data_IF_799427276784
#
_entry.id   IF_799427276784
#
_cell.length_a   1.000
_cell.length_b   1.000
_cell.length_c   1.000
_cell.angle_alpha   90.00
_cell.angle_beta   90.00
_cell.angle_gamma   90.00
#
_symmetry.space_group_name_H-M   'P 1'
#
loop_
_entity.id
_entity.type
_entity.pdbx_description
1 polymer ?
#
# COMPACT_ATOMS: atom_id res chain seq x y z
N UNK A 1 4.92 -25.58 -30.81
CA UNK A 1 6.20 -25.43 -31.44
C UNK A 1 6.52 -24.98 -32.24
N UNK A 2 7.37 -23.48 -32.11
CA UNK A 2 8.72 -23.22 -31.12
C UNK A 2 8.45 -22.34 -30.33
N UNK A 3 9.28 -22.17 -29.09
CA UNK A 3 10.43 -22.46 -28.57
C UNK A 3 11.66 -20.72 -29.60
N UNK A 4 12.21 -19.92 -28.79
CA UNK A 4 12.56 -19.98 -27.38
C UNK A 4 12.85 -18.42 -27.24
N UNK A 5 13.75 -17.97 -25.67
CA UNK A 5 13.72 -17.20 -25.19
C UNK A 5 15.54 -17.19 -25.84
N UNK A 6 16.64 -16.62 -25.39
CA UNK A 6 16.91 -15.67 -24.24
C UNK A 6 18.19 -14.12 -24.63
N UNK A 7 18.18 -13.43 -23.61
CA UNK A 7 19.56 -13.23 -23.35
C UNK A 7 19.86 -13.02 -22.03
N UNK A 8 21.43 -13.58 -21.22
CA UNK A 8 21.45 -13.23 -20.12
C UNK A 8 22.66 -12.24 -20.18
N UNK A 9 22.99 -11.60 -18.96
CA UNK A 9 24.28 -11.59 -18.14
C UNK A 9 24.10 -11.71 -16.59
N UNK A 10 24.98 -12.53 -16.01
CA UNK A 10 26.35 -12.57 -15.71
C UNK A 10 26.53 -11.03 -14.60
N UNK A 11 26.87 -11.09 -13.09
CA UNK A 11 26.84 -12.35 -12.15
C UNK A 11 26.95 -11.75 -10.85
N UNK A 12 27.10 -11.99 -9.76
CA UNK A 12 28.21 -12.55 -9.49
C UNK A 12 28.02 -12.80 -7.86
N UNK A 13 27.86 -13.66 -6.94
CA UNK A 13 28.72 -14.66 -5.59
C UNK A 13 27.92 -15.21 -4.93
N UNK A 14 28.74 -15.92 -3.92
CA UNK A 14 27.97 -17.61 -3.83
C UNK A 14 27.87 -18.06 -2.74
N UNK A 15 27.37 -19.10 -2.04
CA UNK A 15 26.73 -19.65 -0.75
C UNK A 15 26.70 -21.06 -1.07
N UNK A 16 27.76 -22.10 -0.86
CA UNK A 16 27.34 -23.24 -0.80
C UNK A 16 26.59 -23.90 0.29
N UNK A 17 25.82 -25.14 -0.30
CA UNK A 17 24.70 -25.52 0.93
C UNK A 17 24.58 -27.09 0.66
N UNK A 18 25.22 -27.86 0.84
CA UNK A 18 25.21 -29.23 0.28
C UNK A 18 23.82 -29.59 -0.02
N UNK A 19 23.32 -30.77 -0.69
CA UNK A 19 22.73 -31.70 -1.00
C UNK A 19 22.33 -33.02 -0.68
N UNK A 20 22.15 -32.96 0.97
CA UNK A 20 21.97 -33.98 1.82
C UNK A 20 21.20 -35.35 1.11
N UNK A 21 20.82 -36.35 0.57
CA UNK A 21 20.15 -37.25 -0.34
C UNK A 21 19.26 -37.98 0.79
N UNK A 22 17.98 -38.07 0.67
CA UNK A 22 17.46 -39.31 1.10
C UNK A 22 17.73 -40.91 1.37
N UNK A 23 18.17 -41.31 2.25
CA UNK A 23 18.41 -43.03 2.41
C UNK A 23 17.53 -43.39 3.76
N UNK A 24 16.53 -43.94 3.52
CA UNK A 24 15.88 -44.59 4.64
C UNK A 24 16.91 -46.12 5.16
N UNK A 25 17.12 -45.99 6.39
CA UNK A 25 17.82 -47.09 6.59
C UNK A 25 17.04 -48.21 7.25
N UNK A 26 16.78 -49.36 5.68
CA UNK A 26 16.40 -50.88 5.82
C UNK A 26 17.25 -51.50 6.25
N UNK A 27 17.87 -52.36 7.06
CA UNK A 27 18.75 -53.24 7.57
C UNK A 27 18.41 -54.78 7.22
N UNK A 28 18.99 -54.89 5.83
CA UNK A 28 18.50 -56.10 5.59
C UNK A 28 20.35 -56.92 5.30
N UNK A 29 20.81 -57.44 6.64
CA UNK A 29 21.67 -58.60 6.35
C UNK A 29 20.91 -59.51 6.38
N UNK A 30 21.25 -60.28 5.42
CA UNK A 30 20.44 -62.26 5.56
C UNK A 30 22.25 -62.58 4.60
N UNK A 31 22.79 -62.54 5.78
CA UNK A 31 23.57 -63.65 5.46
C UNK A 31 23.97 -64.50 6.02
N UNK A 32 25.04 -65.72 5.82
CA UNK A 32 25.81 -66.73 6.89
C UNK A 32 25.03 -68.20 7.13
N UNK A 33 24.32 -69.30 7.06
CA UNK A 33 23.74 -70.56 7.51
C UNK A 33 25.52 -71.01 7.73
N UNK A 34 25.56 -71.12 9.08
CA UNK A 34 26.52 -71.84 9.85
C UNK A 34 26.32 -72.81 10.67
N UNK A 35 25.30 -73.81 10.35
CA UNK A 35 25.11 -75.59 10.71
C UNK A 35 26.02 -76.65 9.65
N UNK A 36 27.05 -76.16 10.54
CA UNK A 36 28.40 -77.28 10.33
C UNK A 36 28.19 -78.75 10.93
N UNK A 37 26.78 -79.57 10.21
CA UNK A 37 26.67 -81.08 10.89
C UNK A 37 27.50 -81.81 10.19
N UNK A 38 28.40 -82.68 11.14
CA UNK A 38 29.48 -83.48 10.70
C UNK A 38 29.15 -85.11 10.24
N UNK A 39 28.74 -85.40 9.32
CA UNK A 39 28.51 -86.69 9.04
C UNK A 39 29.54 -87.76 8.87
N UNK A 40 29.13 -88.42 10.31
CA UNK A 40 29.88 -89.70 10.76
C UNK A 40 29.03 -90.43 11.73
N UNK A 41 28.38 -91.56 11.37
CA UNK A 41 27.85 -92.54 11.50
C UNK A 41 27.21 -93.23 11.01
N UNK A 42 27.95 -94.93 10.85
CA UNK A 42 28.01 -95.93 10.05
C UNK A 42 26.73 -97.03 10.75
N UNK A 43 25.33 -96.91 10.40
CA UNK A 43 24.15 -97.78 10.96
C UNK A 43 23.65 -99.12 9.77
N UNK A 44 24.24 -99.88 9.60
CA UNK A 44 22.83 -100.73 8.67
C UNK A 44 22.36 -101.29 9.41
N UNK A 45 20.76 -100.46 9.76
CA UNK A 45 19.61 -101.21 10.70
C UNK A 45 18.03 -100.98 10.49
N UNK A 46 17.40 -101.52 9.62
CA UNK A 46 16.16 -101.63 9.39
C UNK A 46 15.46 -100.46 9.18
N UNK A 47 16.08 -99.62 8.42
CA UNK A 47 15.13 -98.23 8.01
C UNK A 47 14.12 -98.79 7.18
N UNK A 48 13.26 -99.62 6.93
CA UNK A 48 12.54 -99.74 6.04
C UNK A 48 11.14 -98.56 6.20
N UNK A 49 10.28 -98.44 7.36
CA UNK A 49 9.22 -97.85 7.19
C UNK A 49 9.58 -96.61 6.76
N UNK A 50 10.60 -95.80 7.38
CA UNK A 50 11.07 -94.25 7.22
C UNK A 50 11.25 -94.15 5.35
N UNK A 51 11.89 -95.17 5.07
CA UNK A 51 12.45 -94.81 3.64
C UNK A 51 10.90 -94.81 2.60
N UNK A 52 9.99 -95.46 3.16
CA UNK A 52 8.99 -96.08 2.03
C UNK A 52 8.38 -94.41 2.38
N UNK A 53 8.07 -94.13 3.74
CA UNK A 53 7.60 -92.64 3.89
C UNK A 53 8.06 -91.25 3.29
N UNK A 54 9.38 -91.32 3.14
CA UNK A 54 10.51 -90.30 2.43
C UNK A 54 9.97 -90.47 1.33
N UNK A 55 10.10 -91.49 0.51
CA UNK A 55 10.01 -92.08 -1.18
C UNK A 55 8.25 -91.49 -1.61
N UNK A 56 7.11 -92.00 -0.47
CA UNK A 56 5.93 -91.76 -0.71
C UNK A 56 5.89 -89.91 -0.67
N UNK A 57 6.10 -89.46 0.37
CA UNK A 57 6.41 -88.19 0.69
C UNK A 57 7.11 -87.17 -0.81
N UNK A 58 8.02 -87.44 -1.27
CA UNK A 58 8.43 -87.21 -2.58
C UNK A 58 7.89 -87.65 -3.89
N UNK A 59 7.42 -88.73 -3.94
CA UNK A 59 6.29 -88.98 -5.37
C UNK A 59 5.05 -87.97 -5.16
N UNK A 60 4.50 -87.48 -3.98
CA UNK A 60 3.40 -86.77 -3.96
C UNK A 60 3.88 -85.34 -3.68
N UNK A 61 4.57 -85.00 -3.48
CA UNK A 61 5.37 -83.84 -4.41
C UNK A 61 5.58 -83.55 -5.85
N UNK A 62 6.43 -84.28 -6.20
CA UNK A 62 6.62 -84.79 -7.81
C UNK A 62 5.06 -84.93 -8.16
N UNK A 63 4.30 -85.47 -8.27
CA UNK A 63 3.01 -85.14 -8.62
C UNK A 63 1.93 -84.20 -8.50
N UNK A 64 2.63 -83.26 -7.40
CA UNK A 64 2.05 -82.16 -7.36
C UNK A 64 2.48 -80.88 -8.27
N UNK A 65 4.31 -81.16 -8.59
CA UNK A 65 4.69 -80.08 -9.26
C UNK A 65 4.23 -79.86 -10.79
N UNK A 66 3.74 -80.23 -11.65
CA UNK A 66 2.75 -80.00 -12.47
C UNK A 66 1.75 -79.27 -12.58
N UNK A 67 0.99 -79.47 -11.32
CA UNK A 67 -0.36 -78.72 -11.34
C UNK A 67 0.11 -77.18 -11.08
N UNK A 68 1.37 -76.77 -10.17
CA UNK A 68 1.96 -75.25 -9.61
C UNK A 68 1.40 -74.48 -10.46
N UNK A 69 2.12 -74.43 -11.80
CA UNK A 69 2.36 -73.02 -12.61
C UNK A 69 0.90 -72.94 -13.24
N UNK A 70 0.05 -73.88 -13.60
CA UNK A 70 -1.40 -73.47 -14.16
C UNK A 70 -2.65 -73.01 -12.80
N UNK A 71 -2.12 -73.11 -11.74
CA UNK A 71 -2.41 -72.86 -10.20
C UNK A 71 -2.15 -71.58 -10.56
N UNK A 72 -0.85 -70.98 -10.56
CA UNK A 72 -0.64 -69.51 -10.04
C UNK A 72 -1.00 -68.46 -11.08
N UNK A 73 -0.59 -69.62 -12.72
CA UNK A 73 -1.20 -68.71 -13.58
C UNK A 73 -2.85 -68.19 -13.30
N UNK A 74 -3.79 -69.35 -13.13
CA UNK A 74 -4.98 -69.04 -13.10
C UNK A 74 -5.37 -68.02 -12.01
N UNK A 75 -4.58 -68.00 -10.57
CA UNK A 75 -4.80 -67.04 -9.65
C UNK A 75 -4.58 -65.65 -10.09
N UNK A 76 -3.20 -65.52 -10.39
CA UNK A 76 -2.72 -64.19 -11.03
C UNK A 76 -4.07 -63.62 -12.13
N UNK A 77 -4.66 -64.13 -12.97
CA UNK A 77 -5.20 -63.99 -13.87
C UNK A 77 -6.85 -63.35 -13.26
N UNK A 78 -7.46 -64.29 -11.88
CA UNK A 78 -8.26 -63.87 -10.69
C UNK A 78 -7.67 -62.54 -10.56
N UNK A 79 -6.65 -62.44 -9.77
CA UNK A 79 -6.14 -60.51 -9.52
C UNK A 79 -6.42 -59.95 -10.53
N UNK A 80 -5.96 -60.37 -11.32
CA UNK A 80 -5.96 -59.19 -12.14
C UNK A 80 -7.12 -58.85 -13.08
N UNK A 81 -7.86 -59.76 -13.04
CA UNK A 81 -10.12 -59.38 -13.03
C UNK A 81 -10.02 -58.44 -12.47
N UNK A 82 -10.07 -59.25 -11.03
CA UNK A 82 -10.50 -58.03 -9.72
C UNK A 82 -9.65 -56.64 -10.27
N UNK A 83 -8.83 -56.41 -10.08
CA UNK A 83 -8.19 -54.86 -9.73
C UNK A 83 -9.14 -54.32 -11.72
N UNK A 84 -9.08 -54.98 -12.76
CA UNK A 84 -9.99 -54.32 -13.91
C UNK A 84 -11.61 -54.35 -13.60
N UNK A 85 -11.57 -55.10 -12.89
CA UNK A 85 -13.13 -55.04 -12.47
C UNK A 85 -13.13 -53.56 -11.25
N UNK A 86 -12.51 -53.59 -10.06
CA UNK A 86 -12.25 -52.17 -9.34
C UNK A 86 -11.85 -51.08 -10.49
N UNK A 87 -11.44 -50.73 -11.00
CA UNK A 87 -11.10 -49.78 -12.14
C UNK A 87 -11.80 -49.20 -13.18
N UNK A 88 -12.73 -50.34 -13.52
CA UNK A 88 -14.09 -50.67 -14.45
C UNK A 88 -15.82 -49.87 -13.41
N UNK A 89 -14.45 -49.72 -12.07
CA UNK A 89 -16.26 -49.67 -11.28
C UNK A 89 -16.05 -48.25 -10.48
N UNK A 90 -14.97 -47.75 -11.30
CA UNK A 90 -14.36 -46.59 -10.47
C UNK A 90 -13.99 -46.33 -9.03
N UNK A 91 -13.69 -47.92 -8.45
CA UNK A 91 -13.34 -47.61 -6.75
C UNK A 91 -11.80 -48.52 -6.72
N UNK A 92 -10.67 -48.54 -7.40
CA UNK A 92 -9.72 -48.65 -7.57
C UNK A 92 -8.66 -47.25 -6.25
N UNK A 93 -8.58 -48.02 -5.48
CA UNK A 93 -8.07 -46.65 -4.53
C UNK A 93 -6.67 -46.34 -4.99
N UNK A 94 -5.43 -46.89 -5.84
CA UNK A 94 -4.96 -46.28 -6.72
C UNK A 94 -4.93 -45.01 -7.39
N UNK A 95 -6.45 -44.61 -7.78
CA UNK A 95 -7.10 -43.99 -8.29
C UNK A 95 -7.80 -42.53 -7.77
N UNK A 96 -8.70 -43.58 -6.89
CA UNK A 96 -9.88 -42.73 -6.17
C UNK A 96 -9.46 -41.93 -4.74
N UNK A 97 -8.18 -42.13 -4.35
CA UNK A 97 -7.67 -41.44 -2.96
C UNK A 97 -7.07 -40.19 -3.26
N UNK A 98 -6.49 -39.95 -4.51
CA UNK A 98 -5.32 -38.71 -5.07
C UNK A 98 -7.02 -37.97 -5.80
N UNK A 99 -7.81 -38.40 -6.45
CA UNK A 99 -9.00 -37.59 -6.96
C UNK A 99 -9.96 -37.17 -5.67
N UNK A 100 -10.05 -37.79 -4.49
CA UNK A 100 -10.43 -37.27 -3.30
C UNK A 100 -9.74 -36.08 -2.47
N UNK A 101 -8.12 -36.56 -2.84
CA UNK A 101 -7.37 -35.17 -2.21
C UNK A 101 -7.36 -33.87 -3.24
N UNK A 102 -7.67 -33.84 -4.51
CA UNK A 102 -7.34 -32.69 -6.04
C UNK A 102 -9.21 -32.04 -5.07
N UNK A 103 -10.35 -33.08 -4.95
CA UNK A 103 -11.52 -32.29 -4.85
C UNK A 103 -11.25 -31.36 -3.53
N UNK A 104 -10.34 -32.29 -2.60
CA UNK A 104 -10.70 -31.24 -1.40
C UNK A 104 -9.88 -30.24 -1.74
N UNK A 105 -8.44 -30.01 -2.11
CA UNK A 105 -7.53 -29.06 -2.54
C UNK A 105 -8.87 -27.84 -3.41
N UNK A 106 -9.57 -28.49 -4.07
CA UNK A 106 -10.17 -28.16 -5.13
C UNK A 106 -11.05 -26.89 -4.59
N UNK A 107 -11.79 -27.70 -3.49
CA UNK A 107 -12.78 -26.99 -2.20
C UNK A 107 -12.38 -25.53 -1.44
N UNK A 108 -11.15 -26.00 -0.83
CA UNK A 108 -9.79 -25.51 -0.25
C UNK A 108 -9.92 -24.12 -0.91
N UNK A 109 -9.41 -24.41 -2.22
CA UNK A 109 -9.07 -22.97 -3.02
C UNK A 109 -10.61 -21.91 -3.31
N UNK A 110 -11.64 -22.74 -3.51
CA UNK A 110 -12.72 -22.22 -3.42
C UNK A 110 -12.75 -21.36 -1.90
N UNK A 111 -12.73 -21.83 -1.31
CA UNK A 111 -13.10 -21.12 0.00
C UNK A 111 -12.05 -20.09 0.47
N UNK A 112 -10.68 -20.02 0.16
CA UNK A 112 -10.29 -18.64 0.38
C UNK A 112 -10.23 -18.38 -0.55
N UNK A 113 -10.22 -17.95 -1.76
CA UNK A 113 -10.79 -17.04 -2.85
C UNK A 113 -12.56 -16.22 -2.80
N UNK A 114 -13.01 -17.20 -1.90
CA UNK A 114 -14.43 -16.40 -1.39
C UNK A 114 -13.76 -15.31 -0.32
N UNK A 115 -12.86 -16.02 0.65
CA UNK A 115 -13.00 -15.28 2.10
C UNK A 115 -11.78 -13.61 1.63
N UNK A 116 -10.97 -14.54 0.44
CA UNK A 116 -10.05 -13.31 0.13
C UNK A 116 -10.90 -11.72 -0.44
N UNK A 117 -12.02 -12.44 -1.27
CA UNK A 117 -12.62 -11.38 -2.22
C UNK A 117 -13.62 -10.70 -0.96
N UNK A 118 -13.95 -11.26 -0.18
CA UNK A 118 -14.41 -11.06 0.88
C UNK A 118 -13.66 -9.12 1.61
N UNK A 119 -12.15 -9.65 1.86
CA UNK A 119 -11.29 -8.33 2.74
C UNK A 119 -10.96 -7.39 1.66
N UNK A 120 -11.32 -8.33 0.78
CA UNK A 120 -11.17 -7.14 -0.85
C UNK A 120 -12.40 -6.20 -0.99
N UNK A 121 -13.45 -6.57 -0.57
CA UNK A 121 -14.32 -5.58 -0.51
C UNK A 121 -14.25 -4.81 0.42
N UNK A 122 -14.16 -5.21 1.99
CA UNK A 122 -14.20 -4.75 2.82
C UNK A 122 -13.15 -3.30 2.90
N UNK A 123 -11.93 -3.91 2.53
CA UNK A 123 -10.88 -2.81 2.44
C UNK A 123 -11.25 -1.49 1.11
N UNK A 124 -12.20 -1.81 0.20
CA UNK A 124 -12.65 -0.87 -0.38
C UNK A 124 -13.53 -0.27 0.08
N UNK A 125 -14.36 -0.99 1.25
CA UNK A 125 -15.54 0.03 1.90
C UNK A 125 -14.77 0.79 3.05
N UNK A 126 -13.95 0.59 3.72
CA UNK A 126 -12.93 1.36 4.61
C UNK A 126 -12.24 2.43 3.91
N UNK A 127 -11.99 2.23 2.90
CA UNK A 127 -11.39 3.72 2.05
C UNK A 127 -12.59 4.50 1.68
N UNK A 128 -13.64 4.26 1.22
CA UNK A 128 -14.70 4.92 0.74
C UNK A 128 -15.50 5.60 1.66
N UNK A 129 -15.19 4.83 3.07
CA UNK A 129 -16.06 5.60 4.38
C UNK A 129 -15.47 6.55 5.22
N UNK A 130 -13.36 6.43 4.95
CA UNK A 130 -12.79 7.14 5.22
C UNK A 130 -12.26 8.83 4.43
N UNK A 131 -12.35 8.36 3.43
CA UNK A 131 -12.47 9.46 1.67
C UNK A 131 -14.12 10.30 2.49
N UNK A 132 -15.00 9.91 2.56
CA UNK A 132 -16.26 10.37 2.91
C UNK A 132 -16.34 10.83 3.91
N UNK A 133 -15.60 10.83 5.12
CA UNK A 133 -15.62 11.06 6.45
C UNK A 133 -14.48 12.20 6.56
N UNK A 134 -13.23 12.22 6.02
CA UNK A 134 -12.42 13.43 5.62
C UNK A 134 -12.79 14.53 4.46
N UNK A 135 -13.64 14.13 4.09
CA UNK A 135 -14.29 14.98 3.08
C UNK A 135 -14.85 15.87 3.67
N UNK A 136 -16.02 15.45 4.73
CA UNK A 136 -16.63 15.75 5.74
C UNK A 136 -16.01 16.67 7.07
N UNK A 137 -15.11 16.33 7.41
CA UNK A 137 -14.26 17.24 8.34
C UNK A 137 -13.52 18.12 7.87
N UNK A 138 -13.22 17.95 6.45
CA UNK A 138 -12.58 19.17 5.75
C UNK A 138 -13.38 20.28 5.30
N UNK A 139 -14.57 19.97 4.96
CA UNK A 139 -15.38 20.75 4.85
C UNK A 139 -15.86 21.72 6.02
N UNK A 140 -15.88 21.14 6.96
CA UNK A 140 -16.54 21.44 8.50
C UNK A 140 -15.45 22.35 8.91
N UNK A 141 -13.89 21.87 8.93
CA UNK A 141 -12.76 22.60 9.25
C UNK A 141 -13.16 23.99 7.94
N UNK A 142 -12.71 23.74 7.21
CA UNK A 142 -12.75 25.09 6.15
C UNK A 142 -13.82 26.20 6.60
N UNK A 143 -15.32 25.30 6.53
CA UNK A 143 -16.28 26.43 7.25
C UNK A 143 -16.04 27.08 8.10
N UNK A 144 -15.44 26.38 9.25
CA UNK A 144 -15.50 27.06 10.51
C UNK A 144 -13.76 28.31 10.11
N UNK A 145 -13.06 27.86 9.29
CA UNK A 145 -11.87 28.96 9.64
C UNK A 145 -12.34 30.05 8.68
N UNK A 146 -13.47 29.90 7.72
CA UNK A 146 -13.87 31.12 6.83
C UNK A 146 -14.83 32.35 7.90
N UNK A 147 -15.13 31.72 9.31
CA UNK A 147 -15.85 32.40 9.72
C UNK A 147 -15.00 32.57 11.13
N UNK A 148 -14.27 32.59 10.99
CA UNK A 148 -12.89 33.03 12.27
C UNK A 148 -12.13 33.97 11.27
N UNK A 149 -11.65 33.55 10.28
CA UNK A 149 -11.26 34.63 8.99
C UNK A 149 -12.50 35.49 9.17
N UNK A 150 -13.37 35.87 8.66
CA UNK A 150 -14.35 36.74 8.60
C UNK A 150 -14.63 37.79 9.69
N UNK A 151 -14.57 36.97 10.99
CA UNK A 151 -14.90 37.85 12.28
C UNK A 151 -13.79 38.68 12.64
N UNK A 152 -11.99 38.31 12.15
CA UNK A 152 -10.99 38.81 12.45
C UNK A 152 -11.02 39.88 11.58
N UNK A 153 -11.44 39.71 10.34
CA UNK A 153 -11.41 41.02 9.27
C UNK A 153 -12.44 41.72 10.00
N UNK A 154 -13.58 41.88 10.48
CA UNK A 154 -14.91 42.67 11.05
C UNK A 154 -13.98 42.90 11.99
N UNK A 155 -13.72 42.14 13.56
CA UNK A 155 -12.90 43.03 14.38
C UNK A 155 -11.75 44.11 13.96
N UNK A 156 -10.82 43.41 12.81
CA UNK A 156 -9.58 44.08 12.25
C UNK A 156 -10.20 45.77 11.90
N UNK A 157 -11.94 45.73 11.30
CA UNK A 157 -12.19 46.67 10.50
C UNK A 157 -13.11 47.75 11.48
N UNK A 158 -13.47 47.32 12.44
CA UNK A 158 -13.81 47.99 13.85
C UNK A 158 -12.64 48.65 14.80
N UNK A 159 -11.92 47.77 15.17
CA UNK A 159 -10.28 48.34 15.68
C UNK A 159 -9.81 49.90 14.36
N UNK A 160 -9.83 49.05 13.60
CA UNK A 160 -9.36 50.63 12.90
C UNK A 160 -10.07 51.80 12.28
N UNK A 161 -11.49 51.57 12.74
CA UNK A 161 -12.48 52.85 12.57
C UNK A 161 -12.83 53.32 14.03
N UNK A 162 -12.02 52.85 15.22
CA UNK A 162 -11.70 53.87 16.37
C UNK A 162 -10.63 54.23 16.72
N UNK A 163 -9.57 53.73 15.96
CA UNK A 163 -8.39 54.12 16.05
C UNK A 163 -8.23 55.11 15.14
N UNK A 164 -8.74 55.25 13.70
CA UNK A 164 -9.53 56.19 12.29
C UNK A 164 -9.64 57.35 13.87
N UNK A 165 -11.38 57.63 14.34
CA UNK A 165 -11.88 58.18 15.77
C UNK A 165 -11.01 58.73 16.26
N UNK A 166 -10.05 58.18 16.99
CA UNK A 166 -9.46 58.14 18.15
C UNK A 166 -7.96 59.52 17.81
N UNK A 167 -7.49 59.20 16.56
CA UNK A 167 -7.11 59.80 15.53
C UNK A 167 -7.33 61.52 15.28
N UNK A 168 -8.61 61.44 15.09
CA UNK A 168 -9.72 62.67 14.93
C UNK A 168 -9.90 63.60 15.54
N UNK A 169 -9.64 62.93 16.98
CA UNK A 169 -10.46 63.60 18.04
C UNK A 169 -9.15 64.04 18.93
N UNK A 170 -7.65 63.19 18.97
CA UNK A 170 -6.43 63.65 19.36
C UNK A 170 -6.08 64.90 18.29
N UNK A 171 -6.19 64.76 16.86
CA UNK A 171 -5.80 65.70 16.08
C UNK A 171 -6.49 66.92 16.76
N UNK A 172 -8.02 67.05 17.11
CA UNK A 172 -8.53 68.15 17.23
C UNK A 172 -8.23 68.84 18.25
N UNK A 173 -7.56 68.38 19.23
CA UNK A 173 -7.26 68.67 20.53
C UNK A 173 -5.38 69.33 20.05
N UNK A 174 -4.78 69.40 18.95
CA UNK A 174 -3.19 69.34 18.59
C UNK A 174 -3.48 70.71 17.68
N UNK A 175 -4.67 70.49 16.80
CA UNK A 175 -5.19 71.97 16.17
C UNK A 175 -5.74 73.18 16.99
N UNK A 176 -6.48 72.79 18.02
CA UNK A 176 -7.10 74.13 18.72
C UNK A 176 -6.26 74.48 19.66
N UNK A 177 -5.14 73.50 20.50
CA UNK A 177 -4.14 73.98 21.71
C UNK A 177 -3.41 75.17 20.37
N UNK A 178 -3.05 74.84 19.41
CA UNK A 178 -2.87 76.04 18.49
C UNK A 178 -3.22 77.04 18.04
N UNK A 179 -4.42 76.99 18.47
CA UNK A 179 -5.53 77.81 17.93
C UNK A 179 -5.51 78.98 19.52
N UNK A 180 -5.37 78.63 20.30
CA UNK A 180 -5.23 79.39 21.79
C UNK A 180 -3.84 79.12 22.14
N UNK A 181 -2.79 79.05 21.70
CA UNK A 181 -1.65 79.33 22.53
C UNK A 181 -1.41 80.99 21.79
N UNK A 182 -2.00 81.12 21.22
CA UNK A 182 -1.59 82.77 21.00
C UNK A 182 -2.79 83.64 20.19
N UNK A 183 -4.29 84.17 21.35
CA UNK A 183 -5.38 84.07 21.04
C UNK A 183 -5.36 85.76 19.82
N UNK A 184 -6.38 85.11 19.04
CA UNK A 184 -7.12 86.47 18.57
C UNK A 184 -8.49 86.44 18.05
N UNK A 185 -9.22 86.40 18.77
CA UNK A 185 -10.61 86.85 19.06
C UNK A 185 -10.49 88.44 18.27
N UNK A 186 -10.41 88.41 16.89
CA UNK A 186 -10.99 89.92 15.90
C UNK A 186 -11.13 88.87 14.42
N UNK A 187 -11.93 89.57 13.88
CA UNK A 187 -12.16 89.68 12.79
C UNK A 187 -12.15 88.57 11.23
N UNK A 188 -13.52 87.86 11.72
CA UNK A 188 -13.75 87.36 10.21
C UNK A 188 -15.01 87.89 9.95
N UNK A 189 -15.88 89.19 10.31
CA UNK A 189 -16.52 89.48 9.95
C UNK A 189 -16.83 90.58 8.70
N UNK A 190 -15.90 89.78 7.40
CA UNK A 190 -16.35 91.16 6.55
C UNK A 190 -15.33 90.24 5.47
N UNK A 191 -16.83 89.26 4.65
CA UNK A 191 -16.99 89.26 3.36
C UNK A 191 -18.06 89.25 2.98
N UNK A 192 -18.17 90.74 1.94
CA UNK A 192 -19.41 90.81 1.17
C UNK A 192 -20.34 89.37 0.67
N UNK A 193 -21.38 89.08 0.27
CA UNK A 193 -21.97 88.22 -0.26
C UNK A 193 -21.84 88.30 -1.78
N UNK A 194 -20.97 87.85 -2.34
CA UNK A 194 -20.72 88.16 -3.84
C UNK A 194 -21.87 86.98 -4.92
N UNK A 195 -22.64 88.05 -5.55
CA UNK A 195 -23.65 86.85 -6.35
C UNK A 195 -23.14 86.72 -7.55
N UNK A 196 -23.18 85.42 -7.88
CA UNK A 196 -22.88 84.28 -9.05
C UNK A 196 -21.62 83.65 -8.73
N UNK A 197 -21.47 82.68 -9.19
CA UNK A 197 -22.02 81.78 -9.93
C UNK A 197 -21.91 80.35 -8.85
N UNK A 198 -23.49 79.60 -8.78
CA UNK A 198 -23.51 78.07 -8.34
C UNK A 198 -22.62 77.26 -9.83
N UNK A 199 -21.81 76.40 -9.64
CA UNK A 199 -21.32 75.43 -10.44
C UNK A 199 -22.42 74.85 -10.74
N UNK A 200 -22.67 74.24 -12.50
CA UNK A 200 -23.41 73.50 -13.56
C UNK A 200 -23.65 72.42 -12.02
N UNK A 201 -24.88 72.24 -11.82
CA UNK A 201 -25.30 70.97 -11.04
C UNK A 201 -25.77 69.97 -12.14
N UNK A 202 -24.57 68.68 -12.67
CA UNK A 202 -24.45 68.33 -13.79
C UNK A 202 -25.67 66.64 -13.18
N UNK A 203 -27.31 67.40 -13.81
CA UNK A 203 -27.91 66.79 -13.71
C UNK A 203 -27.91 65.69 -15.23
N UNK A 204 -27.54 64.17 -15.02
CA UNK A 204 -26.89 63.57 -15.89
C UNK A 204 -26.18 62.39 -14.94
N UNK A 205 -25.80 60.76 -15.63
CA UNK A 205 -25.71 59.84 -15.03
C UNK A 205 -23.75 60.46 -14.57
N UNK A 206 -23.66 60.13 -13.49
CA UNK A 206 -22.35 60.63 -12.80
C UNK A 206 -21.29 59.94 -13.31
N UNK A 207 -20.40 60.15 -14.67
CA UNK A 207 -19.46 59.64 -14.82
C UNK A 207 -18.57 59.17 -14.07
N UNK A 208 -17.81 58.17 -13.48
CA UNK A 208 -17.13 58.12 -12.45
C UNK A 208 -15.42 57.74 -13.02
N UNK A 209 -15.16 59.08 -13.66
CA UNK A 209 -13.68 59.29 -14.29
C UNK A 209 -12.68 59.16 -12.77
N UNK A 210 -12.90 57.99 -12.13
CA UNK A 210 -11.94 56.52 -11.21
C UNK A 210 -11.19 55.51 -12.40
N UNK A 211 -10.25 56.05 -12.79
CA UNK A 211 -9.55 54.62 -13.15
C UNK A 211 -9.17 53.49 -12.40
N UNK A 212 -9.26 51.81 -12.85
CA UNK A 212 -9.38 51.14 -11.88
C UNK A 212 -8.10 50.96 -11.63
N UNK A 213 -7.73 50.84 -10.60
CA UNK A 213 -6.39 50.63 -9.40
C UNK A 213 -5.54 50.04 -10.49
N UNK A 214 -6.00 48.48 -10.89
CA UNK A 214 -4.84 48.23 -11.98
C UNK A 214 -4.62 49.42 -13.51
N UNK A 215 -5.47 49.83 -13.67
CA UNK A 215 -4.95 50.86 -14.46
C UNK A 215 -3.86 52.31 -13.87
N UNK A 216 -3.50 52.36 -12.43
CA UNK A 216 -3.72 53.62 -11.49
C UNK A 216 -2.03 52.43 -11.27
N UNK A 217 -2.05 51.74 -11.28
CA UNK A 217 -0.80 50.61 -10.79
C UNK A 217 0.40 50.37 -12.26
N UNK A 218 -0.03 50.87 -13.37
CA UNK A 218 0.04 50.28 -14.75
C UNK A 218 0.84 51.80 -14.67
N UNK A 219 0.51 53.31 -14.65
CA UNK A 219 0.74 54.46 -15.30
C UNK A 219 1.52 54.66 -13.95
N UNK A 220 1.63 54.18 -12.55
CA UNK A 220 2.68 54.33 -11.40
C UNK A 220 3.75 53.34 -11.99
N UNK A 221 3.93 52.66 -12.47
CA UNK A 221 4.94 52.09 -13.08
C UNK A 221 5.67 51.87 -13.92
N UNK A 222 4.72 52.79 -15.30
CA UNK A 222 5.44 53.47 -16.17
C UNK A 222 5.74 54.93 -15.93
N UNK A 223 5.35 55.53 -14.76
CA UNK A 223 6.28 57.05 -14.31
C UNK A 223 7.30 56.50 -13.90
N UNK A 224 7.80 55.51 -13.57
CA UNK A 224 8.59 54.99 -12.21
C UNK A 224 9.86 54.47 -13.60
N UNK A 225 9.42 54.06 -14.51
CA UNK A 225 10.07 53.35 -15.77
C UNK A 225 10.64 54.71 -16.15
N UNK A 226 10.21 55.55 -16.62
CA UNK A 226 9.94 56.35 -17.44
C UNK A 226 11.52 58.01 -16.49
N UNK A 227 10.97 58.01 -14.73
CA UNK A 227 11.83 58.28 -13.97
C UNK A 227 13.24 57.94 -14.03
N UNK A 228 13.30 56.10 -14.08
CA UNK A 228 15.01 55.45 -14.07
C UNK A 228 15.46 56.41 -15.41
N UNK A 229 14.59 55.85 -16.79
CA UNK A 229 15.32 56.17 -18.29
C UNK A 229 15.79 57.38 -18.17
N UNK A 230 15.31 58.33 -17.44
CA UNK A 230 15.04 59.87 -17.70
C UNK A 230 16.05 60.51 -16.43
N UNK A 231 16.51 59.86 -15.62
CA UNK A 231 17.85 59.79 -14.99
C UNK A 231 19.04 60.21 -15.67
N UNK A 232 19.53 61.37 -15.42
CA UNK A 232 20.81 62.13 -16.16
C UNK A 232 21.90 60.99 -15.71
N UNK A 233 22.35 59.78 -16.55
CA UNK A 233 23.53 59.21 -16.44
C UNK A 233 24.64 59.88 -16.97
N UNK A 234 25.41 60.46 -16.33
CA UNK A 234 27.20 61.11 -16.56
C UNK A 234 27.41 59.86 -16.77
N UNK A 235 27.54 59.82 -18.09
CA UNK A 235 28.81 59.27 -19.19
C UNK A 235 29.84 58.77 -18.92
N UNK A 236 30.52 58.14 -18.13
CA UNK A 236 31.98 57.12 -17.97
C UNK A 236 31.61 55.86 -18.42
N UNK A 237 33.07 54.97 -19.38
CA UNK A 237 32.64 53.92 -20.27
C UNK A 237 33.48 53.03 -19.82
N UNK A 238 33.72 51.73 -20.06
CA UNK A 238 34.37 50.45 -20.09
C UNK A 238 34.67 49.67 -19.22
N UNK A 239 34.24 48.40 -18.86
CA UNK A 239 34.32 47.67 -17.52
C UNK A 239 34.56 46.22 -18.43
N UNK A 240 35.29 45.11 -18.10
CA UNK A 240 35.12 44.14 -18.68
C UNK A 240 35.62 42.55 -17.90
N UNK A 241 34.66 41.98 -18.37
CA UNK A 241 34.49 40.55 -17.37
C UNK A 241 33.88 40.94 -15.88
N UNK A 242 33.61 39.69 -15.23
CA UNK A 242 34.01 38.42 -14.91
C UNK A 242 32.37 37.74 -15.05
N UNK A 243 32.14 36.16 -15.23
CA UNK A 243 31.12 35.42 -14.99
C UNK A 243 31.26 35.06 -13.46
N UNK A 244 30.73 34.17 -13.15
CA UNK A 244 29.91 33.58 -11.74
C UNK A 244 29.03 32.87 -12.03
N UNK A 245 28.88 31.42 -11.86
CA UNK A 245 27.42 30.13 -12.09
C UNK A 245 26.81 29.92 -10.76
N UNK A 246 25.31 30.12 -10.74
CA UNK A 246 24.63 30.03 -9.67
C UNK A 246 23.65 28.82 -9.74
N UNK A 247 23.66 27.95 -9.48
CA UNK A 247 22.70 26.88 -8.97
C UNK A 247 21.28 27.20 -9.87
N UNK A 248 20.97 25.66 -9.83
CA UNK A 248 19.52 25.28 -10.25
C UNK A 248 18.97 25.10 -8.64
N UNK A 249 17.60 25.44 -8.68
CA UNK A 249 17.19 25.02 -7.56
C UNK A 249 16.85 23.19 -7.58
N UNK A 250 16.86 22.66 -6.08
CA UNK A 250 16.36 21.36 -6.22
C UNK A 250 14.99 20.65 -6.21
N UNK A 251 15.07 19.79 -6.41
CA UNK A 251 13.69 18.78 -6.55
C UNK A 251 13.46 18.76 -4.73
N UNK A 252 11.87 19.18 -4.89
CA UNK A 252 11.16 18.70 -3.14
C UNK A 252 10.87 17.46 -3.57
N UNK A 253 11.13 16.73 -2.52
CA UNK A 253 10.86 14.93 -2.77
C UNK A 253 9.96 15.17 -1.18
N UNK A 254 8.31 15.07 -1.51
CA UNK A 254 7.28 15.02 -0.57
C UNK A 254 7.55 13.25 -0.01
N UNK A 255 8.36 12.97 1.24
CA UNK A 255 8.02 11.98 2.00
C UNK A 255 6.82 11.83 2.52
N UNK A 256 5.75 10.81 2.27
CA UNK A 256 4.37 10.79 2.85
C UNK A 256 4.78 9.82 3.80
N UNK A 257 4.36 10.03 5.57
CA UNK A 257 4.33 9.65 6.58
C UNK A 257 3.76 8.42 6.72
N UNK A 258 4.21 7.44 6.63
CA UNK A 258 4.01 5.99 6.90
C UNK A 258 3.81 5.33 8.00
N UNK A 259 2.66 5.75 8.94
CA UNK A 259 2.03 5.23 10.01
C UNK A 259 0.34 5.00 10.30
N UNK A 260 0.57 4.20 11.39
CA UNK A 260 -0.69 3.35 11.25
C UNK A 260 -1.70 2.24 10.76
N UNK A 261 -0.47 1.87 10.48
CA UNK A 261 -1.83 0.21 10.16
C UNK A 261 -0.95 -0.83 10.99
N UNK A 262 0.00 -0.97 11.35
CA UNK A 262 0.17 -1.87 12.35
C UNK A 262 -0.38 -1.90 13.29
N UNK A 263 -0.90 -1.11 14.37
CA UNK A 263 -1.64 -0.93 15.17
C UNK A 263 -3.29 -1.47 15.41
N UNK A 264 -3.64 -1.55 14.54
CA UNK A 264 -5.15 -2.12 14.22
C UNK A 264 -5.24 -3.71 14.55
N UNK A 265 -4.51 -4.21 13.40
CA UNK A 265 -4.37 -5.96 13.97
C UNK A 265 -3.53 -6.44 15.15
N UNK A 266 -3.05 -5.78 16.16
CA UNK A 266 -2.54 -6.46 17.58
C UNK A 266 -3.70 -6.06 18.05
N UNK A 267 -4.56 -5.05 18.22
CA UNK A 267 -5.99 -4.76 19.34
C UNK A 267 -6.84 -5.86 18.86
N UNK A 268 -7.13 -6.01 18.02
CA UNK A 268 -8.16 -7.07 17.76
C UNK A 268 -7.52 -8.37 17.98
N UNK A 269 -6.37 -9.04 17.29
CA UNK A 269 -6.17 -10.24 18.26
C UNK A 269 -6.18 -10.43 19.87
N UNK A 270 -6.33 -9.44 20.64
CA UNK A 270 -6.43 -9.32 22.02
C UNK A 270 -7.60 -9.51 22.52
N UNK A 271 -8.39 -8.96 21.61
CA UNK A 271 -10.13 -8.93 21.91
C UNK A 271 -10.29 -10.43 21.58
N UNK A 272 -10.02 -11.05 20.83
CA UNK A 272 -10.65 -12.38 20.40
C UNK A 272 -10.39 -13.60 21.88
N UNK A 273 -9.26 -13.09 21.77
CA UNK A 273 -8.14 -13.84 23.05
C UNK A 273 -8.79 -13.94 24.58
N UNK A 274 -9.31 -12.44 24.93
CA UNK A 274 -9.81 -12.51 26.17
C UNK A 274 -11.54 -13.32 25.91
N UNK A 275 -11.69 -13.28 24.62
CA UNK A 275 -13.19 -13.59 24.48
C UNK A 275 -13.34 -15.00 24.73
N UNK A 276 -12.12 -16.11 24.38
CA UNK A 276 -12.46 -17.60 23.99
C UNK A 276 -11.82 -17.79 25.30
N UNK A 277 -11.64 -16.93 26.31
CA UNK A 277 -11.00 -17.32 27.44
C UNK A 277 -12.07 -17.33 28.88
N UNK A 278 -13.14 -16.55 28.56
CA UNK A 278 -14.53 -16.32 29.17
C UNK A 278 -15.78 -17.77 29.09
N UNK A 279 -15.33 -18.23 27.84
CA UNK A 279 -16.39 -19.34 27.65
C UNK A 279 -16.06 -20.71 27.74
N UNK A 280 -14.98 -21.43 28.66
CA UNK A 280 -14.14 -22.53 28.73
C UNK A 280 -14.64 -22.56 30.39
#
# INVERSE_FOLDING_TARGET
MPIQPPSKDTEEMEAEGDSATEMNGEEEESEEERSGSQTESEEESSGEPLHKHTHTHSEQMGARLPFLPPRLFRERLSQLRLRLEEVGAERAPEYTEPLGGLQQSLKIRIQVAGIYKGFCLDVIRNKYECELQGAKQHLESEKLLLYDTLQGELQERIQRLEEDRQSLDLSSEWWDDKLHARGSSRSWDSLPPSKRKKAPLVSGPYIVYMLQEIDILEDWTAIKKARAAVSPQKRKSDGKNYGCCTASPARLAITFPQLSLQEGAQREAVAVSESVAQES
#
